data_IF_294017726346
#
_entry.id   IF_294017726346
#
_cell.length_a   1.000
_cell.length_b   1.000
_cell.length_c   1.000
_cell.angle_alpha   90.00
_cell.angle_beta   90.00
_cell.angle_gamma   90.00
#
_symmetry.space_group_name_H-M   'P 1'
#
loop_
_entity.id
_entity.type
_entity.pdbx_description
1 polymer ?
#
# COMPACT_ATOMS: atom_id res chain seq x y z
N UNK A 1 25.89 -35.21 -20.69
CA UNK A 1 24.54 -35.24 -20.04
C UNK A 1 24.50 -34.17 -19.30
N UNK A 2 24.02 -33.03 -20.07
CA UNK A 2 23.82 -31.94 -19.65
C UNK A 2 22.54 -31.43 -18.79
N UNK A 3 22.57 -31.04 -17.71
CA UNK A 3 21.16 -31.02 -16.91
C UNK A 3 21.29 -29.25 -16.73
N UNK A 4 19.97 -28.99 -17.77
CA UNK A 4 19.33 -27.64 -18.10
C UNK A 4 18.53 -27.62 -16.42
N UNK A 5 19.28 -26.47 -15.39
CA UNK A 5 19.06 -26.00 -14.35
C UNK A 5 17.82 -24.86 -15.20
N UNK A 6 16.41 -25.51 -14.96
CA UNK A 6 15.68 -24.31 -15.58
C UNK A 6 15.28 -23.37 -13.56
N UNK A 7 15.89 -22.40 -14.43
CA UNK A 7 15.95 -21.34 -13.21
C UNK A 7 14.11 -21.18 -13.50
N UNK A 8 13.36 -21.77 -12.22
CA UNK A 8 12.22 -20.77 -11.78
C UNK A 8 11.94 -19.57 -11.42
N UNK A 9 11.91 -18.62 -12.47
CA UNK A 9 12.02 -17.11 -12.11
C UNK A 9 9.96 -16.90 -11.78
N UNK A 10 10.16 -17.18 -10.63
CA UNK A 10 9.37 -16.12 -9.96
C UNK A 10 8.85 -15.01 -9.77
N UNK A 11 7.64 -13.89 -10.72
CA UNK A 11 7.43 -12.89 -10.50
C UNK A 11 6.82 -12.30 -9.47
N UNK A 12 6.89 -11.36 -9.03
CA UNK A 12 6.72 -10.85 -7.51
C UNK A 12 5.96 -9.21 -8.38
N UNK A 13 4.50 -9.29 -7.80
CA UNK A 13 3.44 -8.31 -7.83
C UNK A 13 3.47 -7.92 -6.69
N UNK A 14 3.11 -6.40 -6.69
CA UNK A 14 2.43 -5.21 -5.38
C UNK A 14 1.09 -4.83 -6.09
N UNK A 15 -0.09 -5.22 -5.35
CA UNK A 15 -1.20 -4.26 -5.76
C UNK A 15 -2.02 -3.46 -4.21
N UNK A 16 -2.10 -2.29 -4.62
CA UNK A 16 -2.86 -1.71 -3.97
C UNK A 16 -4.08 -1.84 -3.96
N UNK A 17 -5.32 -1.96 -2.56
CA UNK A 17 -6.75 -2.09 -3.16
C UNK A 17 -6.82 -1.34 -2.15
N UNK A 18 -7.83 -0.22 -3.37
CA UNK A 18 -8.50 1.01 -2.48
C UNK A 18 -9.95 0.67 -2.33
N UNK A 19 -10.77 1.49 -1.25
CA UNK A 19 -12.03 0.83 -0.57
C UNK A 19 -13.21 0.59 -1.36
N UNK A 20 -13.09 1.25 -2.86
CA UNK A 20 -13.74 1.50 -3.77
C UNK A 20 -13.68 -0.03 -4.55
N UNK A 21 -12.84 -0.38 -4.31
CA UNK A 21 -12.75 -1.71 -5.47
C UNK A 21 -11.57 -1.60 -6.49
N UNK A 22 -11.06 -0.33 -6.80
CA UNK A 22 -9.93 -0.35 -7.63
C UNK A 22 -8.49 -0.82 -7.28
N UNK A 23 -7.54 -0.90 -8.22
CA UNK A 23 -6.41 -1.35 -7.79
C UNK A 23 -5.47 -0.65 -8.82
N UNK A 24 -4.27 -0.63 -8.49
CA UNK A 24 -3.09 0.12 -8.71
C UNK A 24 -1.71 -1.24 -8.08
N UNK A 25 -1.21 -1.08 -9.47
CA UNK A 25 0.31 -1.95 -9.59
C UNK A 25 1.07 -0.83 -8.75
N UNK A 26 2.06 -1.63 -8.00
CA UNK A 26 3.15 -0.18 -6.96
C UNK A 26 4.57 -1.17 -7.48
N UNK A 27 5.80 -0.22 -7.41
CA UNK A 27 7.05 -0.93 -8.11
C UNK A 27 7.85 -1.90 -6.36
N UNK A 28 7.41 -0.81 -5.42
CA UNK A 28 8.00 -1.53 -4.32
C UNK A 28 6.63 -2.11 -3.19
N UNK A 29 7.03 -2.87 -2.13
CA UNK A 29 6.86 -3.34 -1.10
C UNK A 29 6.28 -2.34 0.06
N UNK A 30 4.82 -2.29 0.52
CA UNK A 30 4.29 -1.42 1.71
C UNK A 30 4.26 -2.59 2.94
N UNK A 31 4.59 -1.54 4.00
CA UNK A 31 3.94 -1.75 5.43
C UNK A 31 3.32 -1.93 6.23
N UNK A 32 2.61 -2.93 6.73
CA UNK A 32 0.80 -2.26 7.53
C UNK A 32 1.33 -0.83 8.35
N UNK A 33 0.22 -0.31 8.15
CA UNK A 33 -0.28 1.09 8.80
C UNK A 33 0.83 2.46 8.19
N UNK A 34 1.27 2.02 7.01
CA UNK A 34 1.83 2.56 6.37
C UNK A 34 1.04 4.24 5.62
N UNK A 35 1.24 5.20 5.27
CA UNK A 35 0.59 6.05 5.02
C UNK A 35 0.74 6.64 3.55
N UNK A 36 -0.11 6.66 2.88
CA UNK A 36 -0.06 7.07 1.33
C UNK A 36 -0.57 8.42 0.68
N UNK A 37 -0.76 8.59 -0.19
CA UNK A 37 -1.81 9.51 -1.14
C UNK A 37 -2.36 8.64 -1.90
N UNK A 38 -2.83 9.43 -2.61
CA UNK A 38 -3.95 9.11 -3.62
C UNK A 38 -3.31 8.18 -4.81
N UNK A 39 -2.23 8.58 -5.03
CA UNK A 39 -1.25 7.72 -6.66
C UNK A 39 -0.88 6.58 -5.68
N UNK A 40 -0.83 5.67 -4.46
CA UNK A 40 -0.32 5.07 -3.69
C UNK A 40 1.44 5.56 -3.32
N UNK A 41 1.72 6.88 -3.43
CA UNK A 41 3.11 7.39 -2.65
C UNK A 41 3.19 7.43 -0.90
N UNK A 42 4.31 6.92 -0.34
CA UNK A 42 4.11 7.22 0.76
C UNK A 42 4.57 8.49 1.36
N UNK A 43 3.81 8.88 2.62
CA UNK A 43 3.53 10.41 2.91
C UNK A 43 4.76 9.98 4.04
N UNK A 44 5.56 10.94 4.17
CA UNK A 44 6.14 11.43 5.48
C UNK A 44 5.30 12.26 6.80
N UNK A 45 5.76 11.76 7.84
CA UNK A 45 4.92 12.71 9.22
C UNK A 45 5.61 13.90 9.50
N UNK A 46 5.42 14.72 9.85
CA UNK A 46 4.05 15.07 10.33
C UNK A 46 3.05 15.21 8.85
N UNK A 47 2.07 15.28 8.31
CA UNK A 47 1.78 15.99 6.81
C UNK A 47 1.49 17.22 7.12
N UNK A 48 2.28 17.99 5.76
CA UNK A 48 2.03 19.20 5.16
C UNK A 48 1.02 19.94 5.50
N UNK A 49 -0.30 18.80 5.35
CA UNK A 49 -1.68 19.32 5.40
C UNK A 49 -2.39 18.39 5.83
N UNK A 50 -3.84 18.64 6.39
CA UNK A 50 -4.82 17.85 6.80
C UNK A 50 -5.64 17.91 5.44
N UNK A 51 -5.31 18.66 4.51
CA UNK A 51 -6.70 19.31 3.71
C UNK A 51 -5.98 18.03 2.35
N UNK A 52 -5.94 16.77 2.32
CA UNK A 52 -5.10 15.41 1.59
C UNK A 52 -6.02 14.32 1.45
N UNK A 53 -6.37 13.94 0.38
CA UNK A 53 -6.82 12.17 0.53
C UNK A 53 -5.63 11.32 0.93
N UNK A 54 -6.06 10.74 2.01
CA UNK A 54 -4.83 9.89 2.26
C UNK A 54 -4.93 8.78 2.81
N UNK A 55 -4.44 7.39 2.35
CA UNK A 55 -4.73 6.13 2.64
C UNK A 55 -3.86 5.49 3.59
N UNK A 56 -4.34 4.44 4.50
CA UNK A 56 -3.76 3.66 5.38
C UNK A 56 -3.80 1.94 5.01
N UNK A 57 -2.64 1.17 4.79
CA UNK A 57 -2.14 0.19 4.89
C UNK A 57 -2.82 -0.53 6.11
N UNK A 58 -4.20 -1.45 5.97
CA UNK A 58 -4.91 -1.74 7.07
C UNK A 58 -5.08 -3.33 7.27
N UNK A 59 -4.60 -3.91 5.43
CA UNK A 59 -4.35 -5.04 5.56
C UNK A 59 -3.18 -5.74 4.61
N UNK A 60 -2.56 -6.85 4.88
CA UNK A 60 -1.71 -7.12 3.71
C UNK A 60 -2.13 -8.90 3.57
N UNK A 61 -1.87 -8.58 2.51
CA UNK A 61 -2.27 -10.37 1.71
C UNK A 61 -1.59 -11.16 0.62
N UNK A 62 -1.37 -12.53 0.75
CA UNK A 62 -0.52 -12.86 -0.43
C UNK A 62 -1.26 -13.65 -0.71
N UNK A 63 -1.33 -13.60 -2.33
CA UNK A 63 -2.13 -15.08 -3.31
C UNK A 63 -0.30 -15.34 -3.75
N UNK A 64 -0.23 -17.15 -4.25
CA UNK A 64 0.81 -17.59 -4.98
C UNK A 64 -0.19 -18.14 -5.92
N UNK A 65 0.65 -18.27 -6.85
CA UNK A 65 -0.18 -18.70 -8.11
C UNK A 65 1.66 -19.47 -8.58
N UNK A 66 1.13 -20.60 -9.75
CA UNK A 66 1.99 -21.35 -10.34
C UNK A 66 3.22 -19.83 -11.27
N UNK A 67 4.72 -19.58 -10.49
CA UNK A 67 5.24 -18.96 -10.88
C UNK A 67 5.13 -17.27 -10.89
N UNK A 68 3.83 -16.77 -9.56
CA UNK A 68 3.88 -15.67 -9.23
C UNK A 68 3.64 -15.57 -8.08
N UNK A 69 3.96 -14.39 -7.44
CA UNK A 69 3.47 -14.11 -6.12
C UNK A 69 2.97 -12.98 -5.93
N UNK A 70 1.81 -12.07 -5.55
CA UNK A 70 0.81 -10.91 -5.79
C UNK A 70 0.94 -11.21 -3.95
N UNK A 71 1.53 -9.64 -3.71
CA UNK A 71 1.00 -9.19 -2.56
C UNK A 71 0.17 -7.97 -2.62
N UNK A 72 -1.10 -8.06 -2.08
CA UNK A 72 -2.24 -6.87 -1.99
C UNK A 72 -1.89 -6.18 -0.28
N UNK A 73 -2.51 -5.03 -0.76
CA UNK A 73 -2.17 -4.30 0.31
C UNK A 73 -3.41 -2.91 0.11
N UNK A 74 -4.49 -3.74 1.00
CA UNK A 74 -5.65 -2.95 1.36
C UNK A 74 -5.60 -1.71 2.16
N UNK A 75 -6.40 -1.09 1.04
CA UNK A 75 -6.07 0.43 1.73
C UNK A 75 -7.72 0.98 2.55
N UNK A 76 -7.56 1.95 3.46
CA UNK A 76 -8.86 2.70 4.26
C UNK A 76 -8.64 3.96 4.17
N UNK A 77 -9.58 4.59 3.63
CA UNK A 77 -9.61 6.02 3.98
C UNK A 77 -9.04 7.24 5.20
N UNK A 78 -7.94 7.56 5.64
CA UNK A 78 -7.56 8.12 7.00
C UNK A 78 -9.01 8.84 6.85
N UNK A 79 -9.11 8.87 8.56
CA UNK A 79 -10.50 9.87 8.81
C UNK A 79 -9.80 11.28 9.04
N UNK A 80 -11.30 12.62 9.12
CA UNK A 80 -10.32 13.77 9.39
C UNK A 80 -10.19 13.72 10.63
N UNK A 81 -10.66 13.28 11.64
CA UNK A 81 -9.80 13.33 13.14
C UNK A 81 -7.97 12.61 13.35
N UNK A 82 -8.06 11.27 12.15
CA UNK A 82 -6.49 10.98 12.47
C UNK A 82 -5.84 11.43 11.09
N UNK A 83 -6.34 12.58 10.15
CA UNK A 83 -5.56 14.04 9.52
C UNK A 83 -4.92 14.80 10.18
N UNK A 84 -5.72 15.11 11.27
CA UNK A 84 -5.16 16.19 12.47
C UNK A 84 -4.15 15.77 12.77
N UNK A 85 -4.27 14.72 13.34
CA UNK A 85 -3.25 13.97 14.22
C UNK A 85 -2.11 13.94 13.51
N UNK A 86 -1.82 13.29 12.26
CA UNK A 86 -1.44 13.17 11.25
C UNK A 86 -0.55 14.24 10.89
N UNK A 87 -1.16 15.45 10.92
CA UNK A 87 -0.34 16.55 10.78
C UNK A 87 0.14 17.39 12.26
N UNK A 88 0.43 16.89 12.98
CA UNK A 88 0.05 17.27 14.65
C UNK A 88 -0.04 18.61 14.95
N UNK A 89 -1.58 18.57 14.81
CA UNK A 89 -2.49 19.57 14.65
C UNK A 89 -3.61 18.90 15.56
N UNK A 90 -4.43 20.02 16.61
CA UNK A 90 -5.08 19.39 17.24
C UNK A 90 -6.76 19.05 16.45
N UNK A 91 -7.72 18.32 16.32
CA UNK A 91 -8.89 18.20 15.71
C UNK A 91 -9.85 19.48 15.77
N UNK A 92 -10.34 20.24 15.31
CA UNK A 92 -11.30 21.36 15.85
C UNK A 92 -12.69 20.98 15.85
N UNK A 93 -13.35 20.32 16.64
CA UNK A 93 -14.61 20.21 17.38
C UNK A 93 -15.83 20.52 16.68
#
# INVERSE_FOLDING_TARGET
MYWKKERFLTLYYFVLVYPEGDTLEIDAPLSFNQILDMNGRALQLPLRTEKMVVYRVFKVSTKEERGEVTTFYHLELVTGAELFHLAGKTFPG
#
